data_IF_941931928088
#
_entry.id   IF_941931928088
#
_cell.length_a   1.000
_cell.length_b   1.000
_cell.length_c   1.000
_cell.angle_alpha   90.00
_cell.angle_beta   90.00
_cell.angle_gamma   90.00
#
_symmetry.space_group_name_H-M   'P 1'
#
loop_
_entity.id
_entity.type
_entity.pdbx_description
1 polymer ?
#
# COMPACT_ATOMS: atom_id res chain seq x y z
N UNK A 1 10.42 -18.83 -21.18
CA UNK A 1 10.52 -18.16 -19.83
C UNK A 1 11.30 -18.26 -18.11
N UNK A 2 12.23 -17.96 -17.94
CA UNK A 2 12.88 -18.01 -16.96
C UNK A 2 11.50 -17.40 -15.30
N UNK A 3 10.80 -18.18 -14.53
CA UNK A 3 10.07 -17.53 -13.71
C UNK A 3 11.10 -16.59 -12.66
N UNK A 4 10.86 -15.55 -12.72
CA UNK A 4 11.73 -14.67 -11.64
C UNK A 4 11.26 -15.23 -10.53
N UNK A 5 12.21 -15.47 -10.18
CA UNK A 5 12.70 -16.13 -8.34
C UNK A 5 12.28 -14.80 -7.43
N UNK A 6 12.71 -13.56 -7.94
CA UNK A 6 12.73 -12.57 -6.86
C UNK A 6 11.38 -11.80 -5.87
N UNK A 7 12.26 -12.09 -4.61
CA UNK A 7 10.79 -12.14 -3.43
C UNK A 7 10.95 -10.50 -3.53
N UNK A 8 10.00 -10.01 -3.22
CA UNK A 8 9.67 -9.13 -2.54
C UNK A 8 7.87 -8.80 -1.51
N UNK A 9 7.64 -7.78 -0.65
CA UNK A 9 6.60 -7.49 0.01
C UNK A 9 5.57 -6.47 -0.45
N UNK A 10 4.62 -7.39 -0.24
CA UNK A 10 3.58 -6.21 -0.93
C UNK A 10 2.80 -5.39 0.85
N UNK A 11 2.58 -3.75 0.02
CA UNK A 11 1.69 -2.57 1.01
C UNK A 11 0.80 -2.16 0.70
N UNK A 12 0.14 -2.24 1.90
CA UNK A 12 -1.73 -2.13 1.14
C UNK A 12 -1.77 -1.09 2.66
N UNK A 13 -2.03 0.17 2.50
CA UNK A 13 -2.88 1.11 3.26
C UNK A 13 -3.92 0.69 3.29
N UNK A 14 -4.97 0.54 4.46
CA UNK A 14 -6.13 0.56 4.21
C UNK A 14 -7.04 1.78 5.33
N UNK A 15 -7.81 1.93 4.80
CA UNK A 15 -8.98 3.69 5.58
C UNK A 15 -10.03 2.27 6.17
N UNK A 16 -10.74 2.71 7.10
CA UNK A 16 -11.33 2.19 7.94
C UNK A 16 -12.93 1.77 7.61
N UNK A 17 -12.96 2.15 6.00
CA UNK A 17 -13.96 1.89 5.09
C UNK A 17 -13.89 0.77 4.47
N UNK A 18 -12.24 0.27 3.93
CA UNK A 18 -11.79 -1.02 3.18
C UNK A 18 -11.52 -2.01 4.11
N UNK A 19 -11.87 -1.94 5.60
CA UNK A 19 -11.48 -3.17 6.35
C UNK A 19 -11.97 -4.30 6.12
N UNK A 20 -13.54 -4.24 5.31
CA UNK A 20 -14.35 -5.33 5.36
C UNK A 20 -14.08 -5.95 4.02
N UNK A 21 -13.50 -5.38 2.75
CA UNK A 21 -13.05 -6.18 1.99
C UNK A 21 -11.74 -6.42 1.51
N UNK A 22 -10.89 -5.97 2.23
CA UNK A 22 -9.26 -6.03 2.52
C UNK A 22 -8.92 -7.71 2.18
N UNK A 23 -9.69 -8.70 2.83
CA UNK A 23 -9.68 -10.15 3.31
C UNK A 23 -9.61 -10.52 1.55
N UNK A 24 -10.42 -10.30 0.91
CA UNK A 24 -10.44 -10.62 -0.49
C UNK A 24 -9.55 -10.31 -1.11
N UNK A 25 -8.81 -8.73 -0.87
CA UNK A 25 -7.81 -8.67 -1.73
C UNK A 25 -6.20 -9.52 -1.67
N UNK A 26 -5.93 -9.49 -0.03
CA UNK A 26 -4.92 -10.72 0.34
C UNK A 26 -5.33 -12.26 -0.47
N UNK A 27 -6.42 -12.52 0.12
CA UNK A 27 -6.81 -13.95 -0.95
C UNK A 27 -6.05 -13.90 -2.21
N UNK A 28 -6.70 -12.87 -3.37
CA UNK A 28 -6.45 -12.63 -4.41
C UNK A 28 -4.73 -12.68 -5.22
N UNK A 29 -3.94 -11.69 -3.81
CA UNK A 29 -2.65 -10.93 -3.66
C UNK A 29 -1.99 -11.94 -3.69
N UNK A 30 -2.50 -13.27 -2.93
CA UNK A 30 -1.48 -14.63 -2.35
C UNK A 30 -1.82 -15.77 -3.88
N UNK A 31 -2.68 -15.28 -4.29
CA UNK A 31 -3.23 -16.09 -5.57
C UNK A 31 -2.43 -16.39 -6.73
N UNK A 32 -2.18 -14.71 -6.50
CA UNK A 32 -1.94 -14.32 -8.41
C UNK A 32 -0.74 -13.52 -8.56
N UNK A 33 -0.31 -12.45 -7.34
CA UNK A 33 1.21 -11.68 -7.39
C UNK A 33 2.71 -13.14 -7.14
N UNK A 34 2.89 -13.15 -8.26
CA UNK A 34 4.21 -14.47 -8.43
C UNK A 34 5.79 -13.21 -7.61
N UNK A 35 5.78 -14.12 -6.98
CA UNK A 35 7.46 -13.70 -5.68
C UNK A 35 6.90 -12.99 -4.82
N UNK A 36 5.39 -12.37 -4.33
CA UNK A 36 4.78 -12.05 -2.94
C UNK A 36 5.49 -12.94 -2.12
N UNK A 37 6.19 -12.23 -1.03
CA UNK A 37 6.30 -12.83 0.44
C UNK A 37 5.28 -12.68 1.52
N UNK A 38 5.57 -11.05 2.07
CA UNK A 38 4.85 -11.00 3.49
C UNK A 38 4.09 -9.66 3.00
N UNK A 39 3.03 -9.57 3.53
CA UNK A 39 1.62 -8.92 3.13
C UNK A 39 1.56 -7.85 4.19
N UNK A 40 2.33 -6.40 3.84
CA UNK A 40 2.09 -5.47 5.56
C UNK A 40 0.97 -4.49 5.31
N UNK A 41 -0.24 -5.08 6.54
CA UNK A 41 -1.20 -3.87 6.25
C UNK A 41 -1.37 -2.85 6.86
N UNK A 42 -1.16 -1.32 6.35
CA UNK A 42 -1.09 -0.54 7.54
C UNK A 42 -2.27 0.37 7.44
N UNK A 43 -2.81 0.63 8.68
CA UNK A 43 -3.83 0.98 9.51
C UNK A 43 -3.56 1.80 10.50
N UNK A 44 -4.60 2.71 11.11
CA UNK A 44 -4.96 2.79 12.43
C UNK A 44 -4.81 1.30 13.04
N UNK A 45 -4.44 1.95 14.27
CA UNK A 45 -4.65 0.53 15.37
C UNK A 45 -6.11 0.61 15.80
N UNK A 46 -6.92 1.56 15.73
CA UNK A 46 -8.33 1.27 16.13
C UNK A 46 -9.22 0.42 15.11
N UNK A 47 -8.65 0.16 13.76
CA UNK A 47 -8.93 -0.55 12.93
C UNK A 47 -8.42 -2.08 13.12
N UNK A 48 -7.55 -2.75 14.03
CA UNK A 48 -6.93 -3.84 14.16
C UNK A 48 -7.79 -4.73 14.58
N UNK A 49 -9.15 -4.30 15.53
CA UNK A 49 -10.24 -5.41 16.21
C UNK A 49 -11.01 -5.89 14.85
N UNK A 50 -11.29 -4.86 13.54
CA UNK A 50 -11.93 -5.27 12.68
C UNK A 50 -10.99 -5.98 11.37
N UNK A 51 -9.72 -6.28 11.80
CA UNK A 51 -8.63 -7.22 10.67
C UNK A 51 -8.49 -8.35 11.40
N UNK A 52 -8.71 -8.80 12.99
CA UNK A 52 -8.43 -10.13 13.42
C UNK A 52 -8.48 -11.52 12.74
N UNK A 53 -9.65 -11.14 11.49
CA UNK A 53 -9.81 -12.17 10.63
C UNK A 53 -8.58 -12.55 9.57
N UNK A 54 -7.79 -11.33 8.95
CA UNK A 54 -6.40 -11.63 8.56
C UNK A 54 -5.63 -12.92 9.29
N UNK A 55 -5.68 -13.06 10.16
CA UNK A 55 -4.92 -13.57 11.32
C UNK A 55 -4.53 -15.29 10.50
N UNK A 56 -5.81 -15.57 9.38
CA UNK A 56 -5.46 -17.07 8.70
C UNK A 56 -4.60 -17.03 7.73
N UNK A 57 -4.14 -15.98 7.26
CA UNK A 57 -3.15 -15.23 6.34
C UNK A 57 -1.55 -15.65 7.62
N UNK A 58 -0.45 -16.37 7.18
CA UNK A 58 0.59 -16.28 8.02
C UNK A 58 1.50 -15.12 7.40
N UNK A 59 1.17 -14.76 6.39
CA UNK A 59 2.44 -13.97 5.76
C UNK A 59 1.73 -12.45 6.38
N UNK A 60 0.67 -12.32 6.54
CA UNK A 60 0.06 -11.29 6.92
C UNK A 60 0.45 -10.31 8.20
N UNK A 61 0.95 -9.16 7.97
CA UNK A 61 1.59 -8.32 9.32
C UNK A 61 0.21 -7.04 9.91
N UNK A 62 0.01 -7.00 10.44
CA UNK A 62 -0.89 -5.57 10.55
C UNK A 62 0.15 -4.49 11.13
N UNK A 63 0.18 -3.13 10.63
CA UNK A 63 1.11 -2.06 11.23
C UNK A 63 0.17 -1.21 11.37
N UNK A 64 0.81 -0.30 12.73
CA UNK A 64 -0.12 0.98 12.76
C UNK A 64 0.96 2.06 12.02
N UNK A 65 -0.37 2.57 11.02
CA UNK A 65 0.14 3.95 10.52
C UNK A 65 0.61 5.20 11.19
N UNK A 66 0.83 5.53 12.64
CA UNK A 66 1.85 6.12 13.33
C UNK A 66 2.88 5.76 13.93
N UNK A 67 3.11 4.20 13.32
CA UNK A 67 4.61 3.86 13.82
C UNK A 67 5.32 3.68 13.04
N UNK A 68 4.95 3.97 11.47
CA UNK A 68 5.93 3.34 10.61
C UNK A 68 6.79 4.45 10.81
N UNK A 69 6.79 5.61 10.49
CA UNK A 69 7.66 6.72 10.95
C UNK A 69 7.08 7.61 11.59
N UNK A 70 8.13 8.21 12.58
CA UNK A 70 7.63 9.10 13.81
C UNK A 70 7.27 10.11 13.42
N UNK A 71 7.84 10.59 12.18
CA UNK A 71 7.49 12.04 11.51
C UNK A 71 6.07 12.64 10.89
N UNK A 72 5.50 11.28 10.92
CA UNK A 72 4.38 11.08 9.96
C UNK A 72 3.58 10.30 10.38
N UNK A 73 2.39 11.52 10.76
CA UNK A 73 0.54 11.04 11.05
C UNK A 73 -0.30 11.89 10.90
N UNK A 74 -1.70 11.02 10.39
CA UNK A 74 -2.79 11.98 9.80
C UNK A 74 -3.09 13.51 9.81
N UNK A 75 -2.90 13.42 11.34
CA UNK A 75 -2.84 14.91 11.80
C UNK A 75 -2.16 15.97 11.31
N UNK A 76 -0.56 15.59 11.07
CA UNK A 76 0.87 16.51 10.46
C UNK A 76 0.38 16.42 9.29
N UNK A 77 -0.06 15.36 8.39
CA UNK A 77 -0.82 16.42 7.31
C UNK A 77 -1.93 16.94 6.91
N UNK A 78 -2.79 16.87 7.85
CA UNK A 78 -3.80 17.50 7.83
C UNK A 78 -3.84 18.95 7.98
N UNK A 79 -2.78 19.29 9.16
CA UNK A 79 -2.42 20.42 9.43
C UNK A 79 -1.21 21.16 8.33
N UNK A 80 -0.93 20.55 7.87
CA UNK A 80 0.32 21.05 7.01
C UNK A 80 -0.68 21.54 5.71
N UNK A 81 -1.82 20.19 4.90
CA UNK A 81 -2.51 20.68 4.24
C UNK A 81 -3.63 22.00 4.26
N UNK A 82 -4.30 21.97 5.27
CA UNK A 82 -5.15 22.93 6.10
C UNK A 82 -4.27 24.80 5.93
N UNK A 83 -3.11 24.28 6.27
CA UNK A 83 -2.01 25.83 6.00
C UNK A 83 -1.85 25.90 4.22
N UNK A 84 -1.75 24.99 3.63
CA UNK A 84 -2.03 25.31 2.27
C UNK A 84 -2.83 25.20 1.33
N UNK A 85 -4.19 25.50 2.11
CA UNK A 85 -5.39 26.21 1.66
C UNK A 85 -6.39 25.10 1.23
N UNK A 86 -5.53 23.99 1.37
CA UNK A 86 -6.78 22.50 1.46
C UNK A 86 -8.29 22.57 1.65
N UNK A 87 -9.54 22.79 1.06
CA UNK A 87 -10.34 22.50 2.07
C UNK A 87 -11.11 21.03 1.83
N UNK A 88 -10.54 20.52 1.45
CA UNK A 88 -11.48 19.04 0.91
C UNK A 88 -11.24 17.95 2.12
N UNK A 89 -11.63 18.09 2.72
CA UNK A 89 -11.75 16.56 3.94
C UNK A 89 -11.08 15.45 3.15
N UNK A 90 -11.45 14.73 2.53
CA UNK A 90 -11.63 13.78 1.66
C UNK A 90 -10.42 13.66 1.19
N UNK A 91 -9.43 14.74 0.29
CA UNK A 91 -8.39 14.45 -0.07
C UNK A 91 -7.08 14.41 0.89
N UNK A 92 -6.88 14.66 1.99
CA UNK A 92 -6.57 14.47 3.06
C UNK A 92 -6.02 13.17 3.52
N UNK A 93 -6.73 12.60 3.50
CA UNK A 93 -6.84 11.14 3.60
C UNK A 93 -6.18 9.91 2.64
N UNK A 94 -6.56 10.36 1.31
CA UNK A 94 -5.54 10.51 0.06
C UNK A 94 -3.90 10.76 0.48
N UNK A 95 -3.95 11.80 0.57
CA UNK A 95 -2.13 12.32 0.34
C UNK A 95 -1.88 11.85 1.41
N UNK A 96 -2.69 11.46 2.38
CA UNK A 96 -1.47 10.49 3.68
C UNK A 96 -0.83 9.11 3.20
N UNK A 97 -2.53 8.54 2.50
CA UNK A 97 -2.32 6.95 2.43
C UNK A 97 -0.85 6.62 0.98
N UNK A 98 -1.13 8.09 0.31
CA UNK A 98 0.37 8.20 -0.55
C UNK A 98 1.69 8.38 0.19
N UNK A 99 1.75 9.38 0.80
CA UNK A 99 2.59 9.63 1.96
C UNK A 99 3.17 8.12 2.97
N UNK A 100 2.12 7.36 3.45
CA UNK A 100 2.45 5.94 3.56
C UNK A 100 3.23 5.30 3.26
N UNK A 101 2.64 5.10 1.98
CA UNK A 101 3.11 4.16 0.52
C UNK A 101 4.92 4.54 0.61
N UNK A 102 5.67 6.22 0.14
CA UNK A 102 6.59 6.45 0.35
C UNK A 102 7.51 6.42 1.73
N UNK A 103 6.67 6.57 3.16
CA UNK A 103 7.64 6.78 4.40
C UNK A 103 7.96 4.90 4.49
N UNK A 104 6.65 3.91 4.08
CA UNK A 104 7.16 2.27 4.52
C UNK A 104 9.34 2.19 3.85
N UNK A 105 9.23 2.69 3.12
CA UNK A 105 10.77 2.17 2.29
C UNK A 105 11.42 2.97 3.63
N UNK A 106 11.04 3.48 4.44
CA UNK A 106 12.53 4.15 5.55
C UNK A 106 12.07 3.76 6.66
N UNK A 107 10.82 2.53 6.70
CA UNK A 107 10.97 1.23 7.80
C UNK A 107 11.73 0.65 8.62
N UNK A 108 11.46 -0.34 9.15
CA UNK A 108 12.25 -1.10 9.37
C UNK A 108 11.98 -2.94 8.92
N UNK A 109 10.22 -2.34 8.45
CA UNK A 109 10.31 -3.46 7.45
C UNK A 109 10.38 -3.45 6.19
N UNK A 110 10.98 -2.70 5.28
CA UNK A 110 11.68 -2.51 4.17
C UNK A 110 11.93 -2.97 3.84
N UNK A 111 12.07 -4.27 2.79
CA UNK A 111 13.08 -4.48 1.63
C UNK A 111 13.92 -3.49 0.80
N UNK A 112 14.59 -4.53 -0.06
CA UNK A 112 15.32 -3.58 -1.11
C UNK A 112 14.16 -3.03 -2.24
N UNK A 113 13.09 -3.99 -2.27
CA UNK A 113 11.57 -3.63 -3.39
C UNK A 113 10.47 -4.55 -2.38
N UNK A 114 9.43 -3.69 -2.97
CA UNK A 114 7.96 -3.39 -1.75
C UNK A 114 7.29 -3.27 -3.33
N UNK A 115 5.99 -3.55 -3.52
CA UNK A 115 4.80 -3.36 -4.09
C UNK A 115 3.74 -2.68 -3.32
N UNK A 116 3.48 -1.57 -4.08
CA UNK A 116 2.67 -0.74 -3.03
C UNK A 116 1.37 -1.44 -3.88
N UNK A 117 -0.06 -1.85 -3.04
CA UNK A 117 -1.42 -1.86 -3.09
C UNK A 117 -2.43 -1.04 -2.79
N UNK A 118 -3.43 -1.29 -3.49
CA UNK A 118 -4.30 -0.67 -2.79
C UNK A 118 -5.78 -1.44 -2.30
N UNK A 119 -6.18 -1.26 -1.27
CA UNK A 119 -7.01 -2.05 -0.62
C UNK A 119 -8.37 -2.61 -1.60
N UNK A 120 -8.80 -1.93 -2.40
CA UNK A 120 -10.35 -2.36 -2.97
C UNK A 120 -9.64 -2.84 -4.88
N UNK A 121 -8.51 -3.14 -4.61
CA UNK A 121 -8.05 -3.83 -6.06
C UNK A 121 -7.92 -4.95 -6.17
N UNK A 122 -8.55 -6.06 -7.15
CA UNK A 122 -8.06 -7.30 -6.70
C UNK A 122 -7.14 -7.72 -8.18
N UNK A 123 -6.32 -8.59 -7.93
CA UNK A 123 -5.26 -8.98 -9.39
C UNK A 123 -6.83 -10.42 -9.16
N UNK A 124 -7.04 -10.53 -10.87
CA UNK A 124 -7.92 -11.67 -11.70
C UNK A 124 -7.09 -12.74 -12.27
N UNK A 125 -5.63 -12.43 -12.47
CA UNK A 125 -4.97 -13.44 -13.34
C UNK A 125 -3.06 -13.23 -12.77
N UNK A 126 -2.20 -14.45 -12.78
CA UNK A 126 -1.16 -14.18 -12.53
C UNK A 126 -0.33 -12.46 -13.04
N UNK A 127 0.03 -12.16 -12.29
CA UNK A 127 0.55 -11.12 -12.40
C UNK A 127 2.47 -11.56 -12.20
N UNK A 128 3.60 -10.91 -12.62
CA UNK A 128 5.10 -11.22 -12.49
C UNK A 128 5.07 -9.46 -12.80
N UNK A 129 5.64 -8.96 -11.71
CA UNK A 129 6.53 -7.82 -11.39
C UNK A 129 8.08 -7.61 -11.65
N UNK A 130 9.07 -9.06 -12.31
CA UNK A 130 10.02 -9.03 -12.29
C UNK A 130 10.44 -9.82 -13.60
N UNK A 131 11.31 -9.88 -14.00
CA UNK A 131 11.93 -10.62 -15.29
C UNK A 131 13.29 -11.09 -15.04
N UNK A 132 13.46 -12.00 -13.88
CA UNK A 132 14.79 -12.58 -13.57
C UNK A 132 14.75 -11.76 -12.28
N UNK A 133 16.02 -10.86 -12.31
CA UNK A 133 16.16 -10.18 -11.18
C UNK A 133 15.48 -8.25 -11.73
N UNK A 134 15.44 -8.22 -12.60
CA UNK A 134 14.67 -6.21 -13.87
C UNK A 134 13.30 -6.34 -13.56
N UNK A 135 12.91 -5.22 -12.62
CA UNK A 135 11.71 -5.04 -12.08
C UNK A 135 11.47 -4.81 -13.35
N UNK A 136 9.63 -4.96 -13.78
CA UNK A 136 9.09 -4.49 -14.85
C UNK A 136 7.96 -3.48 -14.74
N UNK A 137 8.29 -2.78 -15.48
CA UNK A 137 7.28 -1.61 -15.64
C UNK A 137 6.60 -1.42 -17.02
N UNK A 138 5.34 -0.76 -17.08
CA UNK A 138 4.58 -0.58 -17.74
C UNK A 138 3.95 0.99 -18.08
N UNK A 139 4.23 0.86 -19.31
CA UNK A 139 4.33 2.29 -20.47
C UNK A 139 2.92 3.05 -20.16
N UNK A 140 2.31 3.77 -20.07
CA UNK A 140 0.86 4.15 -20.05
C UNK A 140 0.76 5.45 -21.13
N UNK A 141 0.65 5.88 -21.71
CA UNK A 141 0.37 7.34 -22.65
C UNK A 141 -0.83 7.93 -21.96
N UNK A 142 -1.00 8.51 -20.76
CA UNK A 142 -1.91 8.96 -20.24
C UNK A 142 -1.55 10.64 -19.40
N UNK A 143 -2.27 11.61 -20.22
CA UNK A 143 -1.68 12.69 -19.69
C UNK A 143 -3.10 13.53 -19.16
N UNK A 144 -2.37 13.82 -17.91
CA UNK A 144 -3.51 14.19 -16.84
C UNK A 144 -3.17 15.63 -16.70
N UNK A 145 -3.58 17.17 -17.06
CA UNK A 145 -3.21 17.94 -17.27
C UNK A 145 -2.96 18.77 -15.57
N UNK A 146 -3.71 18.47 -14.31
CA UNK A 146 -3.64 18.96 -12.91
C UNK A 146 -2.61 18.68 -12.23
N UNK A 147 -1.74 17.22 -12.97
CA UNK A 147 -0.28 17.33 -12.74
C UNK A 147 0.61 17.82 -13.28
N UNK A 148 0.39 18.79 -14.05
CA UNK A 148 1.57 19.84 -14.89
C UNK A 148 1.36 20.82 -14.69
N UNK A 149 -0.04 21.66 -13.86
CA UNK A 149 -0.34 22.91 -13.52
C UNK A 149 0.34 23.13 -12.19
N UNK A 150 1.71 23.81 -12.19
CA UNK A 150 2.07 24.43 -10.75
C UNK A 150 1.89 25.80 -10.49
#
# INVERSE_FOLDING_TARGET
MEQSNKRFDVLIPVARKDTSFVKHVVTYINKYIIGCENIYIVTNKNNFGRLVHLHIFPNVELLDENELVPELNFGIVHECMKKKGERRPNCVGWYFQQLLKFAFAKSKWAKEYYLTWDADTIPLNPLSFFNGNQPLFTKKIEYHEPYFIT
#
